data_IF_865704630975
#
_entry.id   IF_865704630975
#
_cell.length_a   1.000
_cell.length_b   1.000
_cell.length_c   1.000
_cell.angle_alpha   90.00
_cell.angle_beta   90.00
_cell.angle_gamma   90.00
#
_symmetry.space_group_name_H-M   'P 1'
#
loop_
_entity.id
_entity.type
_entity.pdbx_description
1 polymer ?
#
# COMPACT_ATOMS: atom_id res chain seq x y z
N UNK A 1 10.77 -23.13 10.66
CA UNK A 1 10.67 -21.98 9.75
C UNK A 1 11.47 -20.90 10.69
N UNK A 2 12.27 -20.14 9.91
CA UNK A 2 12.91 -19.19 10.65
C UNK A 2 11.98 -17.78 10.85
N UNK A 3 11.64 -17.27 12.21
CA UNK A 3 10.63 -16.61 12.24
C UNK A 3 11.57 -14.95 12.80
N UNK A 4 12.91 -15.03 12.60
CA UNK A 4 13.65 -13.91 12.79
C UNK A 4 13.92 -13.46 11.20
N UNK A 5 14.02 -13.75 10.39
CA UNK A 5 14.20 -14.13 8.96
C UNK A 5 12.75 -12.86 8.59
N UNK A 6 11.45 -14.06 8.54
CA UNK A 6 10.39 -13.36 8.40
C UNK A 6 9.89 -11.90 9.15
N UNK A 7 10.24 -11.91 10.34
CA UNK A 7 10.16 -10.82 11.04
C UNK A 7 11.15 -9.48 10.82
N UNK A 8 12.17 -9.89 9.83
CA UNK A 8 13.14 -8.57 9.58
C UNK A 8 12.13 -8.39 7.95
N UNK A 9 12.08 -8.88 7.28
CA UNK A 9 10.94 -8.80 6.50
C UNK A 9 9.69 -7.97 6.03
N UNK A 10 8.92 -8.74 7.11
CA UNK A 10 7.98 -7.78 7.63
C UNK A 10 7.80 -6.39 7.98
N UNK A 11 8.95 -6.16 9.24
CA UNK A 11 9.36 -4.96 9.59
C UNK A 11 9.86 -3.87 8.68
N UNK A 12 10.55 -4.02 7.63
CA UNK A 12 11.04 -3.53 6.57
C UNK A 12 9.64 -2.86 5.93
N UNK A 13 8.89 -4.30 5.30
CA UNK A 13 7.34 -4.21 4.86
C UNK A 13 6.70 -2.72 5.49
N UNK A 14 6.90 -3.00 6.83
CA UNK A 14 5.99 -1.36 7.54
C UNK A 14 6.52 -0.68 7.47
N UNK A 15 7.96 -0.15 7.63
CA UNK A 15 8.77 1.15 7.67
C UNK A 15 8.49 1.56 6.00
N UNK A 16 8.23 0.77 5.46
CA UNK A 16 8.06 1.07 3.85
C UNK A 16 7.06 1.99 3.63
N UNK A 17 5.95 1.17 4.05
CA UNK A 17 4.40 1.89 4.02
C UNK A 17 4.38 2.72 4.76
N UNK A 18 5.40 3.33 5.99
CA UNK A 18 5.16 4.88 6.83
C UNK A 18 6.06 5.11 6.12
N UNK A 19 6.43 5.68 4.82
CA UNK A 19 7.23 6.50 4.16
C UNK A 19 5.91 7.30 3.26
N UNK A 20 5.10 6.85 2.41
CA UNK A 20 4.01 7.64 1.96
C UNK A 20 2.59 7.82 2.89
N UNK A 21 2.55 7.66 4.26
CA UNK A 21 1.83 7.60 5.00
C UNK A 21 2.21 9.04 5.68
N UNK A 22 3.45 9.19 5.95
CA UNK A 22 4.01 10.35 6.43
C UNK A 22 4.13 11.67 5.26
N UNK A 23 4.07 11.35 3.92
CA UNK A 23 4.22 11.99 3.39
C UNK A 23 2.32 12.52 3.30
N UNK A 24 1.50 11.79 3.28
CA UNK A 24 0.00 12.51 3.54
C UNK A 24 -0.06 12.78 4.56
N UNK A 25 0.35 12.06 5.70
CA UNK A 25 0.36 13.40 6.81
C UNK A 25 0.78 15.00 6.42
N UNK A 26 2.02 14.79 6.23
CA UNK A 26 2.70 15.91 5.54
C UNK A 26 1.52 17.26 5.02
N UNK A 27 0.86 16.24 3.90
CA UNK A 27 0.30 16.79 2.72
C UNK A 27 -1.04 17.70 3.65
N UNK A 28 -1.85 16.72 4.55
CA UNK A 28 -3.08 16.90 5.50
C UNK A 28 -3.06 18.19 6.28
N UNK A 29 -1.49 18.45 6.71
CA UNK A 29 -0.96 19.18 7.81
C UNK A 29 -0.66 20.67 6.82
N UNK A 30 -0.54 20.58 5.93
CA UNK A 30 -0.63 21.67 4.31
C UNK A 30 -1.87 22.04 4.37
N UNK A 31 -3.21 21.48 4.36
CA UNK A 31 -3.68 21.37 4.06
C UNK A 31 -5.00 22.00 5.11
N UNK A 32 -4.92 23.82 4.58
CA UNK A 32 -6.05 24.82 5.86
C UNK A 32 -7.27 24.68 5.45
N UNK A 33 -7.78 23.39 5.21
CA UNK A 33 -9.41 22.80 4.99
C UNK A 33 -9.18 21.99 6.37
N UNK A 34 -8.33 21.22 7.02
CA UNK A 34 -8.18 20.29 7.43
C UNK A 34 -8.00 20.22 8.90
N UNK A 35 -6.44 21.41 8.80
CA UNK A 35 -6.03 21.69 10.00
C UNK A 35 -5.13 20.91 10.62
N UNK A 36 -4.04 20.63 11.37
CA UNK A 36 -3.25 20.14 12.66
C UNK A 36 -3.69 19.10 13.48
N UNK A 37 -5.15 19.26 13.72
CA UNK A 37 -5.91 18.64 14.97
C UNK A 37 -6.03 17.33 14.20
N UNK A 38 -6.96 17.41 13.45
CA UNK A 38 -7.13 16.82 12.14
C UNK A 38 -6.07 15.52 11.46
N UNK A 39 -5.28 15.88 11.29
CA UNK A 39 -4.15 15.38 10.55
C UNK A 39 -3.34 14.25 11.76
N UNK A 40 -3.14 15.32 13.03
CA UNK A 40 -2.53 14.52 14.23
C UNK A 40 -3.72 13.39 14.74
N UNK A 41 -4.89 13.49 14.77
CA UNK A 41 -5.66 12.61 15.08
C UNK A 41 -5.75 10.86 14.09
N UNK A 42 -5.80 11.80 12.89
CA UNK A 42 -5.69 10.40 11.71
C UNK A 42 -4.91 9.80 11.27
N UNK A 43 -3.19 10.34 11.58
CA UNK A 43 -1.65 9.69 11.26
C UNK A 43 -1.11 9.53 11.81
N UNK A 44 -1.20 10.32 13.35
CA UNK A 44 0.19 9.95 14.17
C UNK A 44 -0.17 8.56 14.94
N UNK A 45 -1.14 8.19 15.24
CA UNK A 45 -0.87 6.78 15.96
C UNK A 45 -0.53 5.61 14.58
N UNK A 46 -1.20 5.65 13.68
CA UNK A 46 -0.86 4.73 12.58
C UNK A 46 0.87 5.32 12.18
N UNK A 47 1.50 5.86 12.31
CA UNK A 47 3.11 6.39 12.04
C UNK A 47 3.86 6.25 13.49
N UNK A 48 3.36 6.21 14.95
CA UNK A 48 4.00 6.14 16.05
C UNK A 48 4.19 4.19 15.51
N UNK A 49 2.94 3.69 15.20
CA UNK A 49 2.79 1.93 15.60
C UNK A 49 3.46 1.73 14.54
N UNK A 50 3.84 2.26 13.14
CA UNK A 50 4.66 1.65 12.05
C UNK A 50 6.23 1.75 12.80
N UNK A 51 6.29 3.21 12.82
CA UNK A 51 7.82 3.11 13.75
C UNK A 51 8.63 2.03 14.76
N UNK A 52 7.48 2.07 15.98
CA UNK A 52 7.62 1.10 16.88
C UNK A 52 7.61 -0.38 16.59
N UNK A 53 6.10 -0.58 15.55
CA UNK A 53 6.48 -2.12 15.29
C UNK A 53 7.60 -2.58 14.29
N UNK A 54 7.93 -1.50 13.25
CA UNK A 54 8.81 -2.00 11.96
C UNK A 54 10.00 -1.31 13.07
N UNK A 55 10.72 -1.22 14.18
CA UNK A 55 11.64 -0.78 14.06
C UNK A 55 12.21 -2.40 15.36
N UNK A 56 10.89 -2.88 16.30
CA UNK A 56 10.78 -3.77 17.13
C UNK A 56 11.49 -4.91 16.06
N UNK A 57 10.35 -5.28 14.99
CA UNK A 57 10.79 -6.76 14.57
C UNK A 57 12.08 -6.45 13.52
N UNK A 58 12.69 -5.10 13.11
CA UNK A 58 13.95 -5.51 12.82
C UNK A 58 15.05 -5.56 13.51
N UNK A 59 15.25 -5.15 15.00
CA UNK A 59 15.71 -5.26 15.67
C UNK A 59 16.18 -6.21 16.34
N UNK A 60 14.66 -7.02 16.50
CA UNK A 60 14.52 -8.36 17.03
C UNK A 60 15.57 -9.71 16.29
N UNK A 61 15.46 -9.05 14.42
CA UNK A 61 15.88 -9.95 13.73
C UNK A 61 17.71 -9.90 13.48
N UNK A 62 18.57 -9.56 14.80
CA UNK A 62 19.65 -9.45 14.67
C UNK A 62 20.75 -10.64 14.69
N UNK A 63 20.84 -11.24 13.27
CA UNK A 63 21.75 -11.66 13.34
C UNK A 63 22.32 -11.13 11.97
N UNK A 64 23.77 -11.12 11.31
CA UNK A 64 23.70 -10.72 10.02
C UNK A 64 24.10 -11.24 9.00
N UNK A 65 23.42 -12.05 9.09
CA UNK A 65 23.60 -13.13 8.13
C UNK A 65 22.01 -13.48 7.74
N UNK A 66 20.65 -12.78 8.06
CA UNK A 66 19.74 -12.89 7.92
C UNK A 66 19.26 -12.73 6.47
N UNK A 67 19.67 -12.12 5.79
CA UNK A 67 20.08 -12.01 4.17
C UNK A 67 20.35 -13.30 3.46
N UNK A 68 21.32 -13.87 4.02
CA UNK A 68 22.45 -15.20 2.85
C UNK A 68 21.05 -16.20 3.95
N UNK A 69 20.34 -16.28 4.86
CA UNK A 69 19.49 -16.94 5.06
C UNK A 69 18.12 -17.53 4.88
N UNK A 70 17.71 -16.35 3.81
CA UNK A 70 16.46 -16.53 3.40
C UNK A 70 16.24 -17.64 2.51
N UNK A 71 15.47 -18.61 2.80
CA UNK A 71 15.09 -19.86 2.00
C UNK A 71 13.56 -20.03 1.38
N UNK A 72 13.49 -20.53 0.59
CA UNK A 72 11.48 -20.04 -0.09
C UNK A 72 10.88 -20.19 0.80
N UNK A 73 10.70 -21.21 1.98
CA UNK A 73 10.09 -21.08 2.75
C UNK A 73 9.95 -20.06 3.68
N UNK A 74 10.96 -19.21 4.03
CA UNK A 74 10.91 -17.63 4.82
C UNK A 74 10.27 -16.81 3.96
N UNK A 75 10.54 -17.07 2.41
CA UNK A 75 10.32 -16.07 1.32
C UNK A 75 8.85 -16.12 1.28
N UNK A 76 7.94 -17.32 1.01
CA UNK A 76 6.62 -17.42 1.00
C UNK A 76 5.82 -17.13 2.08
N UNK A 77 6.49 -17.36 3.54
CA UNK A 77 5.98 -16.88 4.48
C UNK A 77 5.48 -15.30 4.67
N UNK A 78 6.88 -14.72 3.88
CA UNK A 78 6.97 -13.44 4.15
C UNK A 78 6.04 -12.76 3.72
N UNK A 79 5.71 -12.81 2.38
CA UNK A 79 4.72 -12.50 1.54
C UNK A 79 3.14 -13.15 1.86
N UNK A 80 3.22 -14.17 2.33
CA UNK A 80 1.70 -14.27 2.74
C UNK A 80 1.27 -13.45 4.06
N UNK A 81 2.21 -13.52 4.76
CA UNK A 81 2.12 -12.60 5.84
C UNK A 81 2.35 -11.31 6.31
N UNK A 82 2.60 -10.72 4.96
CA UNK A 82 3.11 -9.28 4.81
C UNK A 82 2.63 -8.23 4.37
N UNK A 83 1.05 -9.29 3.89
CA UNK A 83 -0.51 -8.07 3.93
C UNK A 83 -1.12 -7.83 5.11
N UNK A 84 -0.95 -8.44 5.74
CA UNK A 84 -1.77 -8.00 7.10
C UNK A 84 -0.91 -7.04 7.71
N UNK A 85 -0.24 -6.71 8.09
CA UNK A 85 0.23 -5.36 9.05
C UNK A 85 0.00 -4.20 8.05
N UNK A 86 0.53 -4.44 6.48
CA UNK A 86 0.22 -3.94 5.62
C UNK A 86 -1.48 -3.01 5.30
N UNK A 87 -2.06 -3.94 5.88
CA UNK A 87 -3.98 -3.61 5.76
C UNK A 87 -3.72 -3.07 6.74
N UNK A 88 -3.73 -3.55 7.97
CA UNK A 88 -4.37 -3.15 8.71
C UNK A 88 -3.73 -1.96 9.48
N UNK A 89 -1.95 -1.62 8.81
CA UNK A 89 -1.80 0.07 9.53
C UNK A 89 -2.32 0.93 8.49
N UNK A 90 -2.54 0.47 6.94
CA UNK A 90 -3.57 1.30 6.15
C UNK A 90 -4.94 1.78 6.39
N UNK A 91 -5.49 0.68 7.51
CA UNK A 91 -7.22 1.12 7.80
C UNK A 91 -7.06 1.77 8.60
N UNK A 92 -6.26 2.05 9.62
CA UNK A 92 -5.87 3.10 10.71
C UNK A 92 -6.80 4.89 10.13
N UNK A 93 -5.74 5.35 9.13
CA UNK A 93 -5.95 6.32 8.59
C UNK A 93 -7.63 6.70 8.23
N UNK A 94 -8.69 5.73 7.57
CA UNK A 94 -9.82 5.87 7.40
C UNK A 94 -10.42 5.52 8.97
N UNK A 95 -10.21 4.69 9.83
CA UNK A 95 -10.84 4.68 10.94
C UNK A 95 -10.80 5.89 12.06
N UNK A 96 -9.81 6.37 11.84
CA UNK A 96 -8.82 7.69 13.10
C UNK A 96 -9.84 8.66 12.08
N UNK A 97 -9.60 8.84 10.83
CA UNK A 97 -10.00 10.18 10.36
C UNK A 97 -11.18 10.19 9.53
N UNK A 98 -12.02 9.32 10.03
CA UNK A 98 -13.61 9.59 10.04
C UNK A 98 -14.10 8.90 9.13
N UNK A 99 -14.01 8.70 7.97
CA UNK A 99 -14.38 7.80 7.05
C UNK A 99 -15.11 7.18 7.11
N UNK A 100 -14.93 6.72 8.10
CA UNK A 100 -16.01 5.33 9.12
C UNK A 100 -16.05 6.02 10.06
N UNK A 101 -17.55 5.24 11.20
CA UNK A 101 -17.63 5.09 12.32
C UNK A 101 -16.38 4.94 13.47
N UNK A 102 -15.33 5.70 13.93
CA UNK A 102 -14.47 5.67 14.54
C UNK A 102 -14.28 5.63 16.09
N UNK A 103 -13.01 5.27 17.04
CA UNK A 103 -13.56 5.78 18.33
C UNK A 103 -14.09 7.18 19.14
N UNK A 104 -13.22 8.21 18.13
CA UNK A 104 -13.11 9.32 18.46
C UNK A 104 -15.08 9.93 18.52
N UNK A 105 -15.98 8.49 18.25
CA UNK A 105 -17.70 9.03 17.45
C UNK A 105 -18.35 8.53 18.49
N UNK A 106 -17.70 7.76 19.77
CA UNK A 106 -18.26 7.24 20.84
C UNK A 106 -18.41 8.65 21.62
N UNK A 107 -18.34 9.44 21.43
CA UNK A 107 -18.59 10.86 22.51
C UNK A 107 -19.74 11.14 21.54
N UNK A 108 -20.47 10.59 20.60
CA UNK A 108 -21.97 11.16 19.90
C UNK A 108 -22.68 10.28 20.54
N UNK A 109 -23.97 10.62 20.87
CA UNK A 109 -25.17 9.95 21.63
C UNK A 109 -25.83 8.74 20.89
N UNK A 110 -25.64 9.02 19.55
CA UNK A 110 -26.12 8.24 18.34
C UNK A 110 -25.34 7.13 18.19
N UNK A 111 -24.00 6.90 18.34
CA UNK A 111 -23.27 5.87 17.92
C UNK A 111 -23.05 4.82 19.10
N UNK A 112 -23.40 3.65 18.65
CA UNK A 112 -23.17 2.51 19.25
C UNK A 112 -21.60 1.84 18.93
N UNK A 113 -21.19 1.25 19.96
CA UNK A 113 -20.25 0.60 20.12
C UNK A 113 -20.00 -0.77 18.98
N UNK A 114 -20.90 -1.01 18.67
CA UNK A 114 -21.20 -2.18 17.50
C UNK A 114 -20.91 -1.28 16.00
N UNK A 115 -21.32 0.25 16.16
CA UNK A 115 -20.95 1.44 14.68
C UNK A 115 -19.22 1.52 14.84
N UNK A 116 -18.68 1.19 15.59
CA UNK A 116 -17.03 1.41 15.91
C UNK A 116 -16.32 -0.09 15.19
N UNK A 117 -17.30 -1.04 15.63
CA UNK A 117 -16.34 -2.03 15.12
C UNK A 117 -17.04 -2.35 13.85
N UNK A 118 -18.13 -2.02 13.61
CA UNK A 118 -18.01 -2.67 11.95
C UNK A 118 -17.50 -1.20 11.35
N UNK A 119 -17.29 0.25 11.59
CA UNK A 119 -16.34 1.14 11.05
C UNK A 119 -14.73 0.72 10.79
N UNK A 120 -14.71 -0.28 12.09
CA UNK A 120 -13.29 -0.91 12.13
C UNK A 120 -12.90 -1.87 10.67
N UNK A 121 -13.76 -2.57 10.37
CA UNK A 121 -14.43 -3.58 9.17
C UNK A 121 -14.29 -3.22 8.11
N UNK A 122 -14.81 -1.90 8.08
CA UNK A 122 -15.35 -1.36 6.76
C UNK A 122 -13.69 -0.35 6.44
N UNK A 123 -13.09 -0.04 7.45
CA UNK A 123 -11.72 0.21 7.07
C UNK A 123 -10.71 -0.65 6.77
N UNK A 124 -10.78 -1.66 7.43
CA UNK A 124 -10.17 -2.79 6.79
C UNK A 124 -10.50 -2.73 5.61
N UNK A 125 -11.38 -3.13 5.04
CA UNK A 125 -12.08 -3.51 3.67
C UNK A 125 -12.06 -2.54 2.56
N UNK A 126 -11.56 -1.47 2.83
CA UNK A 126 -11.17 -0.27 1.91
C UNK A 126 -9.53 -0.14 1.88
N UNK A 127 -8.98 -0.31 3.13
CA UNK A 127 -7.51 -0.70 3.10
C UNK A 127 -7.06 -1.95 2.12
N UNK A 128 -7.55 -2.90 2.37
CA UNK A 128 -7.46 -4.16 1.97
C UNK A 128 -7.68 -3.79 -0.09
N UNK A 129 -8.34 -3.40 -0.12
CA UNK A 129 -8.90 -3.36 -1.37
C UNK A 129 -8.59 -2.42 -2.33
N UNK A 130 -7.54 -1.26 -1.90
CA UNK A 130 -6.85 -0.47 -2.44
C UNK A 130 -4.97 -1.44 -2.03
N UNK A 131 -4.96 -1.67 -1.28
CA UNK A 131 -3.21 -2.45 -1.27
C UNK A 131 -3.42 -3.78 -2.45
N UNK A 132 -4.50 -4.82 -2.81
CA UNK A 132 -4.75 -5.62 -3.29
C UNK A 132 -5.13 -5.42 -5.08
N UNK A 133 -5.46 -3.67 -5.44
CA UNK A 133 -5.96 -3.07 -6.80
C UNK A 133 -7.14 -3.90 -7.09
N UNK A 134 -7.85 -4.01 -6.13
CA UNK A 134 -9.48 -4.29 -6.22
C UNK A 134 -10.03 -3.24 -6.59
N UNK A 135 -9.87 -2.09 -6.17
CA UNK A 135 -10.71 -1.00 -6.45
C UNK A 135 -12.20 -1.00 -6.29
N UNK A 136 -12.49 -1.63 -5.06
CA UNK A 136 -13.78 -1.73 -4.44
C UNK A 136 -13.96 -0.64 -3.23
N UNK A 137 -15.19 0.23 -3.12
CA UNK A 137 -15.73 0.95 -1.97
C UNK A 137 -16.78 0.52 -1.43
N UNK A 138 -16.90 0.34 0.01
CA UNK A 138 -17.63 0.28 0.80
C UNK A 138 -17.70 1.59 1.54
N UNK A 139 -17.45 3.12 0.83
CA UNK A 139 -17.74 4.19 0.81
C UNK A 139 -19.25 4.57 0.60
N UNK A 140 -20.05 4.80 1.34
CA UNK A 140 -21.30 4.74 0.44
C UNK A 140 -22.43 5.63 2.14
N UNK A 141 -22.93 6.24 1.69
CA UNK A 141 -24.48 7.23 2.28
C UNK A 141 -24.82 5.88 3.93
N UNK A 142 -24.60 4.48 3.98
CA UNK A 142 -25.04 3.95 4.87
C UNK A 142 -24.04 3.89 6.13
N UNK A 143 -22.67 3.94 5.07
CA UNK A 143 -21.58 3.24 6.27
C UNK A 143 -20.51 4.35 6.97
N UNK A 144 -20.64 5.52 5.93
CA UNK A 144 -19.91 7.13 6.05
C UNK A 144 -20.65 7.79 6.73
N UNK A 145 -20.60 7.92 7.96
CA UNK A 145 -20.59 9.51 8.25
C UNK A 145 -20.90 11.10 7.75
N UNK A 146 -20.11 10.76 6.92
CA UNK A 146 -19.24 12.19 6.03
C UNK A 146 -20.35 12.15 4.83
N UNK A 147 -21.02 10.74 4.07
CA UNK A 147 -22.03 10.64 3.01
C UNK A 147 -23.17 11.16 3.84
N UNK A 148 -23.87 11.85 2.75
CA UNK A 148 -25.01 12.13 2.75
C UNK A 148 -25.84 11.96 1.48
N UNK A 149 -27.06 11.44 1.78
CA UNK A 149 -27.85 11.07 0.31
C UNK A 149 -27.53 11.54 -0.41
N UNK A 150 -27.69 11.15 -1.64
CA UNK A 150 -27.63 11.98 -3.05
C UNK A 150 -26.22 12.86 -3.34
N UNK A 151 -25.24 13.01 -2.61
CA UNK A 151 -23.74 13.19 -2.65
C UNK A 151 -23.07 12.28 -3.52
N UNK A 152 -21.89 12.74 -3.76
CA UNK A 152 -20.80 12.00 -4.11
C UNK A 152 -20.19 11.51 -2.53
N UNK A 153 -20.25 10.29 -2.24
CA UNK A 153 -19.34 10.01 -1.24
C UNK A 153 -18.29 10.05 -1.05
N UNK A 154 -17.47 10.27 -2.34
CA UNK A 154 -16.18 10.02 -2.09
C UNK A 154 -15.42 11.32 -2.49
N UNK A 155 -16.00 12.54 -3.07
CA UNK A 155 -15.78 13.33 -2.80
C UNK A 155 -15.99 14.69 -1.57
N UNK A 156 -16.71 13.27 -0.82
CA UNK A 156 -16.98 14.06 0.71
C UNK A 156 -16.18 13.90 1.88
N UNK A 157 -15.02 13.00 1.32
CA UNK A 157 -14.19 12.56 2.05
C UNK A 157 -12.71 13.69 2.32
N UNK A 158 -12.15 13.86 3.34
CA UNK A 158 -10.86 14.21 3.50
C UNK A 158 -9.98 14.32 2.25
N UNK A 159 -9.62 15.65 1.71
CA UNK A 159 -8.35 14.87 0.63
C UNK A 159 -7.35 14.33 0.78
N UNK A 160 -6.63 14.11 1.87
CA UNK A 160 -5.77 14.00 2.86
C UNK A 160 -5.81 12.66 2.32
N UNK A 161 -7.16 11.54 3.09
CA UNK A 161 -7.80 10.37 3.00
C UNK A 161 -8.13 9.98 1.64
N UNK A 162 -8.60 10.49 0.41
CA UNK A 162 -8.46 10.43 -0.92
C UNK A 162 -7.33 10.38 -1.51
N UNK A 163 -6.51 10.96 -1.14
CA UNK A 163 -4.71 10.50 -1.49
C UNK A 163 -3.89 9.34 -0.96
N UNK A 164 -4.57 9.14 -0.32
CA UNK A 164 -3.67 7.97 0.85
C UNK A 164 -4.69 6.59 -0.05
N UNK A 165 -5.86 7.00 -0.49
CA UNK A 165 -6.91 5.86 -1.14
C UNK A 165 -6.07 5.46 -2.37
N UNK A 166 -5.84 6.81 -2.83
CA UNK A 166 -5.12 6.47 -4.49
C UNK A 166 -3.71 5.68 -4.09
N UNK A 167 -2.82 6.39 -2.84
CA UNK A 167 -1.51 5.67 -3.21
C UNK A 167 -1.52 4.15 -2.56
N UNK A 168 -2.43 3.82 -1.83
CA UNK A 168 -2.68 2.58 -1.34
C UNK A 168 -2.30 1.37 -2.35
N UNK A 169 -3.23 1.84 -3.50
CA UNK A 169 -3.67 1.11 -4.56
C UNK A 169 -2.34 1.50 -5.86
N UNK A 170 -1.60 2.82 -5.59
CA UNK A 170 -0.19 2.79 -6.68
C UNK A 170 0.43 1.78 -6.46
N UNK A 171 0.84 1.44 -4.72
CA UNK A 171 1.86 0.73 -3.98
C UNK A 171 1.58 -0.85 -3.59
N UNK A 172 0.53 -0.73 -4.33
CA UNK A 172 -0.48 -2.43 -4.48
C UNK A 172 -0.15 -2.64 -5.92
N UNK A 173 -0.10 -1.79 -6.88
CA UNK A 173 0.15 -2.39 -8.41
C UNK A 173 1.39 -2.12 -8.33
N UNK A 174 2.60 -2.27 -7.65
CA UNK A 174 3.96 -2.23 -7.51
C UNK A 174 3.78 -3.43 -7.17
N UNK A 175 3.57 -4.03 -6.15
CA UNK A 175 3.38 -5.21 -5.80
C UNK A 175 2.99 -5.96 -6.57
N UNK A 176 2.09 -5.66 -7.08
CA UNK A 176 1.37 -6.69 -8.05
C UNK A 176 2.96 -7.14 -8.94
N UNK A 177 3.21 -6.52 -10.08
CA UNK A 177 4.32 -6.21 -10.70
C UNK A 177 4.89 -6.93 -9.94
N UNK A 178 5.79 -6.77 -8.96
CA UNK A 178 7.03 -7.18 -8.15
C UNK A 178 6.63 -8.90 -8.61
N UNK A 179 5.60 -9.32 -7.90
CA UNK A 179 5.31 -10.47 -7.82
C UNK A 179 5.12 -11.21 -9.19
N UNK A 180 4.56 -10.58 -10.01
CA UNK A 180 5.00 -11.35 -11.60
C UNK A 180 5.75 -11.02 -11.49
N UNK A 181 7.03 -10.84 -11.32
CA UNK A 181 8.67 -10.79 -12.14
C UNK A 181 9.13 -12.10 -11.16
N UNK A 182 8.74 -12.02 -10.01
CA UNK A 182 9.03 -12.82 -9.26
C UNK A 182 8.73 -14.26 -9.48
N UNK A 183 7.83 -14.57 -9.76
CA UNK A 183 6.70 -15.65 -11.22
C UNK A 183 7.26 -15.96 -11.96
N UNK A 184 7.22 -14.70 -13.08
CA UNK A 184 8.03 -14.95 -14.28
C UNK A 184 9.86 -15.97 -14.08
N UNK A 185 10.38 -14.92 -13.57
CA UNK A 185 11.85 -15.56 -13.01
C UNK A 185 11.54 -17.09 -12.95
N UNK A 186 10.97 -17.48 -12.03
CA UNK A 186 10.96 -18.53 -11.69
C UNK A 186 10.55 -19.58 -12.78
N UNK A 187 9.38 -18.88 -13.70
CA UNK A 187 9.75 -20.15 -14.42
C UNK A 187 10.47 -20.02 -16.04
N UNK A 188 11.24 -18.42 -16.19
CA UNK A 188 12.00 -19.12 -17.25
C UNK A 188 13.80 -19.56 -17.03
N UNK A 189 14.23 -19.09 -15.40
CA UNK A 189 15.23 -20.17 -14.78
C UNK A 189 15.37 -21.07 -14.83
N UNK A 190 13.60 -21.98 -14.46
CA UNK A 190 13.41 -23.16 -14.75
C UNK A 190 13.67 -23.66 -15.96
N UNK A 191 13.15 -23.11 -17.46
CA UNK A 191 13.62 -23.72 -18.46
C UNK A 191 14.76 -23.43 -18.67
N UNK A 192 16.02 -22.04 -18.44
CA UNK A 192 17.42 -22.00 -18.21
C UNK A 192 18.24 -22.99 -17.93
N UNK A 193 17.58 -23.50 -16.98
CA UNK A 193 17.97 -25.08 -15.90
C UNK A 193 18.02 -26.01 -16.88
N UNK A 194 17.00 -26.16 -17.21
CA UNK A 194 16.80 -27.70 -18.48
C UNK A 194 17.16 -27.72 -19.82
N UNK A 195 17.04 -26.09 -20.60
CA UNK A 195 18.24 -26.03 -21.70
C UNK A 195 19.63 -26.50 -21.12
N UNK A 196 20.26 -25.64 -19.82
CA UNK A 196 21.91 -26.54 -19.66
C UNK A 196 21.36 -27.95 -19.47
N UNK A 197 20.62 -28.28 -18.98
CA UNK A 197 20.87 -30.33 -18.56
C UNK A 197 20.90 -30.76 -19.83
N UNK A 198 20.12 -30.07 -21.31
CA UNK A 198 20.36 -30.90 -22.63
C UNK A 198 21.74 -30.45 -23.42
N UNK A 199 22.03 -28.85 -22.93
CA UNK A 199 23.42 -28.73 -23.32
C UNK A 199 24.93 -29.28 -22.60
N UNK A 200 25.64 -29.89 -23.30
CA UNK A 200 27.61 -30.27 -23.03
C UNK A 200 27.98 -29.21 -23.00
N UNK A 201 28.18 -28.30 -22.54
CA UNK A 201 29.24 -27.32 -22.74
C UNK A 201 29.80 -25.93 -22.01
N UNK A 202 30.47 -25.59 -21.80
CA UNK A 202 30.91 -24.73 -20.08
C UNK A 202 29.42 -24.19 -20.50
N UNK A 203 29.43 -23.53 -19.04
CA UNK A 203 28.16 -22.85 -18.21
C UNK A 203 27.96 -21.78 -19.29
N UNK A 204 26.78 -21.31 -19.92
CA UNK A 204 26.32 -20.40 -20.21
C UNK A 204 26.66 -19.85 -19.18
N UNK A 205 27.27 -18.35 -19.06
CA UNK A 205 27.50 -17.06 -18.40
C UNK A 205 25.76 -16.61 -18.37
N UNK A 206 26.05 -16.07 -16.85
CA UNK A 206 24.61 -15.26 -16.45
C UNK A 206 23.80 -14.42 -17.21
N UNK A 207 23.06 -15.02 -18.75
CA UNK A 207 23.11 -14.08 -19.49
C UNK A 207 21.38 -13.64 -18.85
N UNK A 208 20.95 -13.61 -18.11
CA UNK A 208 19.39 -13.14 -17.16
C UNK A 208 20.33 -11.56 -16.78
N UNK A 209 19.50 -10.90 -16.85
CA UNK A 209 19.41 -9.35 -16.19
C UNK A 209 18.96 -9.92 -14.54
N UNK A 210 19.97 -9.20 -13.66
CA UNK A 210 19.36 -9.26 -12.24
C UNK A 210 18.34 -9.37 -12.38
N UNK A 211 17.63 -9.95 -11.18
CA UNK A 211 16.27 -9.41 -10.32
C UNK A 211 15.98 -8.09 -10.15
N UNK A 212 17.22 -7.18 -9.34
CA UNK A 212 16.98 -6.26 -8.77
C UNK A 212 17.58 -5.38 -9.81
N UNK A 213 18.01 -5.59 -11.18
CA UNK A 213 18.11 -4.16 -12.23
C UNK A 213 16.62 -4.44 -12.64
N UNK A 214 15.89 -5.28 -13.19
CA UNK A 214 14.72 -5.37 -13.62
C UNK A 214 13.60 -4.80 -12.94
N UNK A 215 13.94 -4.95 -11.55
CA UNK A 215 13.05 -4.51 -10.22
C UNK A 215 13.19 -3.16 -10.63
N UNK A 216 14.56 -2.18 -10.71
CA UNK A 216 14.97 -0.64 -10.62
C UNK A 216 14.36 -0.13 -11.85
N UNK A 217 14.21 -1.11 -13.35
CA UNK A 217 14.00 -0.78 -14.29
C UNK A 217 11.88 -0.20 -14.45
N UNK A 218 12.02 -1.51 -13.64
CA UNK A 218 10.04 -1.76 -13.64
C UNK A 218 9.92 -0.26 -12.87
N UNK A 219 10.33 -0.19 -11.98
CA UNK A 219 9.90 1.03 -10.79
C UNK A 219 9.99 2.48 -11.93
N UNK A 220 11.11 2.50 -12.16
CA UNK A 220 11.53 3.67 -13.36
C UNK A 220 10.42 3.95 -14.23
N UNK A 221 10.07 2.74 -14.99
CA UNK A 221 9.13 3.27 -15.99
C UNK A 221 7.31 3.02 -15.29
N UNK A 222 7.01 2.62 -14.44
CA UNK A 222 6.02 2.66 -13.08
C UNK A 222 6.19 4.41 -13.09
N UNK A 223 6.87 4.74 -12.29
CA UNK A 223 6.80 6.42 -11.48
C UNK A 223 6.97 7.35 -13.05
N UNK A 224 7.39 7.07 -14.18
CA UNK A 224 7.54 7.73 -15.30
C UNK A 224 6.02 7.68 -16.11
N UNK A 225 5.45 6.78 -16.28
CA UNK A 225 4.27 6.35 -17.01
C UNK A 225 3.15 7.36 -16.14
N UNK A 226 2.98 7.39 -14.65
CA UNK A 226 2.04 7.97 -13.76
C UNK A 226 2.33 9.37 -13.89
N UNK A 227 3.45 9.91 -14.25
CA UNK A 227 3.98 11.35 -14.28
C UNK A 227 3.42 11.71 -15.27
N UNK A 228 3.73 11.25 -16.75
CA UNK A 228 3.00 11.26 -18.48
C UNK A 228 1.45 11.21 -17.87
N UNK A 229 0.53 10.28 -17.58
CA UNK A 229 -0.29 10.58 -17.51
C UNK A 229 -1.53 11.06 -16.51
N UNK A 230 -0.19 11.48 -15.46
CA UNK A 230 -0.75 13.00 -14.66
C UNK A 230 -0.71 14.23 -15.22
N UNK A 231 0.28 14.44 -16.40
CA UNK A 231 0.37 15.66 -17.14
C UNK A 231 -0.20 15.62 -18.11
N UNK A 232 -0.96 14.21 -18.72
CA UNK A 232 -1.96 14.08 -20.32
C UNK A 232 -3.13 14.64 -19.38
N UNK A 233 -3.26 13.96 -18.17
CA UNK A 233 -5.08 14.78 -17.59
C UNK A 233 -4.92 15.76 -16.98
N UNK A 234 -4.04 16.92 -16.56
CA UNK A 234 -4.20 17.87 -16.04
C UNK A 234 -3.90 18.63 -17.33
N UNK A 235 -3.55 18.69 -18.16
CA UNK A 235 -3.44 19.48 -19.30
C UNK A 235 -4.16 19.59 -20.74
N UNK A 236 -4.74 18.05 -21.24
CA UNK A 236 -5.96 17.87 -21.87
C UNK A 236 -7.00 17.04 -21.32
N UNK A 237 -7.25 16.82 -20.44
CA UNK A 237 -8.39 16.12 -19.67
C UNK A 237 -8.55 17.23 -18.71
N UNK A 238 -8.35 18.87 -18.88
CA UNK A 238 -8.50 19.80 -17.97
C UNK A 238 -8.55 19.42 -16.50
N UNK A 239 -8.44 18.17 -15.81
CA UNK A 239 -8.91 17.99 -14.70
C UNK A 239 -7.81 18.75 -13.17
N UNK A 240 -8.30 18.84 -12.49
CA UNK A 240 -7.45 19.46 -11.13
C UNK A 240 -6.35 18.93 -10.85
N UNK A 241 -5.29 19.47 -10.42
CA UNK A 241 -4.21 18.96 -10.02
C UNK A 241 -4.71 18.06 -9.16
N UNK A 242 -5.39 18.01 -8.19
CA UNK A 242 -5.53 16.66 -7.46
C UNK A 242 -5.83 15.54 -7.88
N UNK A 243 -7.06 15.67 -8.75
CA UNK A 243 -7.69 14.83 -9.28
C UNK A 243 -6.73 14.08 -9.99
N UNK A 244 -6.12 14.95 -11.27
CA UNK A 244 -5.37 14.27 -11.73
C UNK A 244 -4.06 13.13 -11.72
N UNK A 245 -3.27 13.67 -10.05
CA UNK A 245 -2.42 13.18 -9.31
C UNK A 245 -3.09 11.71 -9.02
N UNK A 246 -4.56 11.55 -8.49
CA UNK A 246 -5.18 10.49 -7.51
C UNK A 246 -5.85 9.61 -9.12
N UNK A 247 -6.17 9.83 -10.13
CA UNK A 247 -6.34 9.04 -11.17
C UNK A 247 -5.17 8.54 -11.94
N UNK A 248 -4.06 9.42 -12.00
CA UNK A 248 -2.99 8.67 -12.31
C UNK A 248 -2.46 7.81 -11.64
N UNK A 249 -2.10 7.63 -10.12
CA UNK A 249 -1.95 6.69 -9.59
C UNK A 249 -2.86 5.41 -9.42
N UNK A 250 -4.01 5.47 -9.88
CA UNK A 250 -5.00 4.58 -9.42
C UNK A 250 -5.43 3.94 -10.99
N UNK A 251 -5.26 4.81 -11.94
CA UNK A 251 -5.11 4.15 -13.42
C UNK A 251 -3.85 3.47 -13.83
N UNK A 252 -2.67 3.56 -12.91
CA UNK A 252 -1.53 2.89 -13.53
C UNK A 252 -1.26 1.75 -12.60
N UNK A 253 -1.83 1.81 -11.51
CA UNK A 253 -2.13 0.44 -10.67
C UNK A 253 -2.85 -0.38 -11.36
N UNK A 254 -3.84 -0.34 -12.52
CA UNK A 254 -5.34 -1.04 -12.63
C UNK A 254 -6.05 -1.42 -11.61
N UNK A 255 -6.22 -0.69 -10.60
CA UNK A 255 -7.29 -1.02 -9.66
C UNK A 255 -8.43 -0.41 -9.64
N UNK A 256 -8.47 0.82 -10.18
CA UNK A 256 -9.84 1.38 -10.44
C UNK A 256 -10.71 2.62 -9.35
N UNK A 257 -10.47 2.85 -8.64
CA UNK A 257 -10.32 3.56 -7.69
C UNK A 257 -10.49 5.52 -8.44
N UNK A 258 -11.81 5.81 -8.43
CA UNK A 258 -12.29 6.61 -8.84
C UNK A 258 -12.97 7.49 -8.07
#
# INVERSE_FOLDING_TARGET
MRWDVVGFVLGWTIRLVALPLALVAAYSCYLHSEGYEFAARTYLIPLILAAFVGQGLVSLARGADTASRLRDREAFASVALGWIPVVVLGALPYWLGGVFYGPADLSMESVAVADVFSGAIHSWFESMSGFTTTGSTVIDHSTSPRCLEGTDCISSQPQSLILWRSLTQWLGGMGVIMLGLLILSQALGGGMSLARAELTGPSLSRLGPSLQSTARRLWAIYIVLTIIEMVLLRFIGEMSVFDSVNYALTTLSSGGFG
#
